data_IF_651165120094
#
_entry.id   IF_651165120094
#
_cell.length_a   1.000
_cell.length_b   1.000
_cell.length_c   1.000
_cell.angle_alpha   90.00
_cell.angle_beta   90.00
_cell.angle_gamma   90.00
#
_symmetry.space_group_name_H-M   'P 1'
#
loop_
_entity.id
_entity.type
_entity.pdbx_description
1 polymer ?
#
# COMPACT_ATOMS: atom_id res chain seq x y z
N UNK A 1 4.15 14.45 -11.03
CA UNK A 1 3.46 14.01 -10.06
C UNK A 1 3.62 12.39 -10.10
N UNK A 2 3.82 12.02 -9.13
CA UNK A 2 4.48 10.43 -8.39
C UNK A 2 3.19 9.30 -8.32
N UNK A 3 3.22 8.57 -9.05
CA UNK A 3 2.01 7.63 -8.89
C UNK A 3 2.08 6.56 -8.44
N UNK A 4 1.78 5.74 -6.87
CA UNK A 4 2.39 5.17 -6.29
C UNK A 4 0.68 4.07 -6.20
N UNK A 5 0.79 2.91 -6.26
CA UNK A 5 0.05 1.70 -6.10
C UNK A 5 0.76 0.89 -4.94
N UNK A 6 -0.23 0.70 -3.83
CA UNK A 6 0.58 0.06 -2.87
C UNK A 6 -0.65 -1.26 -2.83
N UNK A 7 0.00 -2.36 -2.56
CA UNK A 7 -0.50 -3.84 -3.06
C UNK A 7 -0.08 -4.66 -1.81
N UNK A 8 -1.29 -5.48 -1.79
CA UNK A 8 -1.18 -6.46 -0.55
C UNK A 8 -2.03 -7.71 -1.53
N UNK A 9 -2.13 -8.61 -0.44
CA UNK A 9 -2.98 -10.20 -0.96
C UNK A 9 -4.22 -9.69 -1.25
N UNK A 10 -5.50 -9.20 -0.80
CA UNK A 10 -6.77 -9.02 -0.48
C UNK A 10 -7.20 -7.18 -0.58
N UNK A 11 -6.34 -6.35 -0.68
CA UNK A 11 -6.74 -4.67 -0.15
C UNK A 11 -7.66 -4.71 0.31
N UNK A 12 -7.67 -5.16 1.77
CA UNK A 12 -8.94 -4.87 2.47
C UNK A 12 -8.31 -4.68 3.74
N UNK A 13 -6.94 -4.68 3.96
CA UNK A 13 -6.15 -4.64 5.29
C UNK A 13 -4.92 -3.55 5.06
N UNK A 14 -3.79 -4.07 4.80
CA UNK A 14 -2.32 -3.65 4.77
C UNK A 14 -2.10 -2.69 3.68
N UNK A 15 -2.63 -2.86 2.54
CA UNK A 15 -2.53 -2.18 1.20
C UNK A 15 -3.67 -0.70 1.48
N UNK A 16 -4.52 -0.66 1.98
CA UNK A 16 -5.40 0.44 2.18
C UNK A 16 -5.08 1.32 3.32
N UNK A 17 -4.10 0.72 4.41
CA UNK A 17 -3.52 1.60 5.46
C UNK A 17 -2.15 2.28 4.86
N UNK A 18 -1.84 1.69 4.13
CA UNK A 18 -0.83 2.05 3.28
C UNK A 18 -0.95 3.34 2.97
N UNK A 19 -2.02 2.84 1.62
CA UNK A 19 -2.61 4.22 1.04
C UNK A 19 -3.31 5.23 2.02
N UNK A 20 -4.12 5.09 2.97
CA UNK A 20 -4.31 6.33 3.83
C UNK A 20 -3.43 6.85 4.83
N UNK A 21 -2.42 5.98 5.33
CA UNK A 21 -1.28 6.85 5.69
C UNK A 21 -0.26 7.70 5.11
N UNK A 22 -0.50 7.17 3.82
CA UNK A 22 0.59 8.00 2.76
C UNK A 22 0.35 9.43 2.60
N UNK A 23 -1.01 9.35 2.19
CA UNK A 23 -2.02 10.35 1.87
C UNK A 23 -2.04 11.51 3.10
N UNK A 24 -2.19 10.80 4.22
CA UNK A 24 -2.33 11.82 5.24
C UNK A 24 -1.07 12.78 5.61
N UNK A 25 0.09 11.40 5.50
CA UNK A 25 1.65 12.16 5.59
C UNK A 25 2.02 13.30 4.88
N UNK A 26 1.77 12.93 3.67
CA UNK A 26 1.92 13.72 2.25
C UNK A 26 1.16 14.92 2.31
N UNK A 27 0.15 15.07 2.81
CA UNK A 27 -0.80 16.31 3.52
C UNK A 27 -0.40 17.61 4.57
N UNK A 28 0.21 16.30 5.70
CA UNK A 28 1.20 17.02 6.64
C UNK A 28 1.90 17.99 6.22
N UNK A 29 2.66 17.19 5.28
CA UNK A 29 4.09 17.91 4.66
C UNK A 29 4.07 19.38 3.72
N UNK A 30 2.65 19.56 3.08
CA UNK A 30 1.91 20.57 2.48
C UNK A 30 2.34 19.60 0.93
N UNK A 31 2.81 18.54 0.45
CA UNK A 31 2.88 17.92 -0.72
C UNK A 31 2.20 16.95 -1.48
N UNK A 32 0.65 17.05 -0.79
CA UNK A 32 -0.35 16.59 -1.50
C UNK A 32 -0.34 16.18 -2.68
N UNK A 33 -0.29 17.18 -3.77
CA UNK A 33 -0.54 17.25 -4.80
C UNK A 33 0.43 16.90 -5.35
N UNK A 34 1.61 16.45 -5.37
CA UNK A 34 2.88 15.85 -5.74
C UNK A 34 2.37 14.74 -6.20
N UNK A 35 1.71 13.57 -5.63
CA UNK A 35 1.13 12.63 -5.55
C UNK A 35 -0.26 11.74 -5.49
N UNK A 36 -0.41 10.65 -6.50
CA UNK A 36 -1.35 10.24 -6.82
C UNK A 36 -0.95 8.89 -6.13
N UNK A 37 -2.33 8.49 -5.06
CA UNK A 37 -2.16 7.40 -4.21
C UNK A 37 -3.10 6.21 -3.98
N UNK A 38 -3.09 4.75 -4.58
CA UNK A 38 -3.91 4.13 -4.66
C UNK A 38 -3.21 2.98 -4.30
N UNK A 39 -4.30 1.87 -4.31
CA UNK A 39 -4.01 0.64 -3.58
C UNK A 39 -4.98 -0.51 -4.44
N UNK A 40 -4.33 -1.77 -4.44
CA UNK A 40 -5.35 -2.96 -5.23
C UNK A 40 -4.43 -4.08 -4.53
N UNK A 41 -5.18 -5.18 -5.27
CA UNK A 41 -5.11 -6.74 -4.42
C UNK A 41 -4.33 -7.68 -5.79
N UNK A 42 -3.78 -8.32 -5.29
CA UNK A 42 -3.24 -9.80 -6.08
C UNK A 42 -4.12 -10.67 -6.23
N UNK A 43 -4.86 -11.04 -5.16
CA UNK A 43 -5.75 -11.63 -5.31
C UNK A 43 -7.23 -11.51 -5.49
N UNK A 44 -8.15 -12.40 -6.44
CA UNK A 44 -9.60 -11.85 -6.15
C UNK A 44 -10.22 -12.34 -4.98
N UNK A 45 -10.09 -13.08 -4.12
CA UNK A 45 -10.43 -13.27 -2.85
C UNK A 45 -11.61 -12.67 -2.36
N UNK A 46 -10.86 -11.02 -2.36
CA UNK A 46 -11.86 -10.29 -1.76
C UNK A 46 -12.99 -9.62 -2.62
N UNK A 47 -13.20 -9.75 -4.00
CA UNK A 47 -13.75 -9.44 -5.05
C UNK A 47 -14.82 -9.95 -5.58
N UNK A 48 -16.07 -9.93 -5.41
CA UNK A 48 -16.99 -11.05 -6.28
C UNK A 48 -18.17 -10.06 -6.83
N UNK A 49 -18.46 -10.62 -7.72
CA UNK A 49 -18.95 -10.07 -9.39
C UNK A 49 -18.45 -8.56 -9.52
N UNK A 50 -17.25 -8.24 -9.34
CA UNK A 50 -16.77 -7.12 -9.57
C UNK A 50 -16.77 -5.93 -8.47
N UNK A 51 -17.37 -6.17 -7.57
CA UNK A 51 -17.48 -5.81 -6.48
C UNK A 51 -16.39 -6.04 -5.22
N UNK A 52 -15.82 -5.14 -4.92
CA UNK A 52 -14.75 -5.40 -4.05
C UNK A 52 -15.27 -4.91 -2.39
N UNK A 53 -14.87 -6.12 -1.06
CA UNK A 53 -15.18 -5.87 0.25
C UNK A 53 -14.67 -4.24 1.10
N UNK A 54 -15.20 -3.85 1.55
CA UNK A 54 -14.44 -2.71 1.77
C UNK A 54 -13.43 -3.26 3.30
N UNK A 55 -12.86 -1.98 3.89
CA UNK A 55 -11.89 -2.11 4.28
C UNK A 55 -12.02 -2.96 5.97
N UNK A 56 -11.63 -4.32 6.07
CA UNK A 56 -11.78 -5.00 7.29
C UNK A 56 -12.18 -4.31 8.40
N UNK A 57 -13.05 -4.30 9.22
CA UNK A 57 -13.46 -3.79 10.34
C UNK A 57 -12.48 -3.51 11.83
N UNK A 58 -11.42 -4.20 11.86
CA UNK A 58 -10.13 -3.82 12.58
C UNK A 58 -9.08 -3.49 12.10
N UNK A 59 -8.86 -2.87 10.67
CA UNK A 59 -8.18 -2.08 10.11
C UNK A 59 -8.61 -1.05 10.03
N UNK A 60 -9.94 -0.55 9.81
CA UNK A 60 -10.89 0.49 9.75
C UNK A 60 -10.62 1.18 10.72
N UNK A 61 -10.77 0.32 12.54
CA UNK A 61 -10.62 1.00 13.57
C UNK A 61 -9.45 1.18 14.05
N UNK A 62 -8.00 0.55 13.62
CA UNK A 62 -7.17 1.05 14.23
C UNK A 62 -6.63 2.50 13.26
N UNK A 63 -7.16 2.45 11.86
CA UNK A 63 -7.17 3.98 11.09
C UNK A 63 -7.77 5.26 11.96
N UNK A 64 -8.54 4.70 12.49
CA UNK A 64 -9.71 5.80 13.23
C UNK A 64 -8.95 6.46 14.52
N UNK A 65 -8.56 5.32 15.07
CA UNK A 65 -7.44 5.64 16.55
C UNK A 65 -6.47 6.61 15.90
N UNK A 66 -6.20 6.86 14.79
CA UNK A 66 -5.58 7.48 14.47
C UNK A 66 -5.74 8.62 13.72
N UNK A 67 -7.63 9.11 13.59
CA UNK A 67 -7.69 9.85 13.20
C UNK A 67 -7.95 10.05 11.80
N UNK A 68 -7.71 8.65 11.28
CA UNK A 68 -7.64 8.78 9.19
C UNK A 68 -9.12 7.67 9.30
N UNK A 69 -9.72 8.44 7.90
CA UNK A 69 -11.10 7.92 7.26
C UNK A 69 -10.47 7.03 6.39
N UNK A 70 -11.17 5.84 5.70
CA UNK A 70 -10.49 5.31 4.48
C UNK A 70 -11.83 5.43 3.97
N UNK A 71 -12.71 6.46 4.06
CA UNK A 71 -13.77 6.75 2.98
C UNK A 71 -14.37 5.75 2.30
N UNK A 72 -15.00 5.56 1.40
CA UNK A 72 -15.59 4.48 0.69
C UNK A 72 -14.78 3.44 0.05
N UNK A 73 -13.54 3.14 0.54
CA UNK A 73 -12.80 2.52 -0.23
C UNK A 73 -12.92 0.90 -0.10
N UNK A 74 -13.21 0.19 -1.50
CA UNK A 74 -13.78 -1.03 -1.25
C UNK A 74 -11.85 -1.90 -2.73
N UNK A 75 -11.84 -3.15 -2.44
CA UNK A 75 -10.73 -3.88 -3.04
C UNK A 75 -10.89 -3.71 -3.70
N UNK A 76 -9.90 -3.78 -4.65
CA UNK A 76 -9.60 -3.10 -6.33
C UNK A 76 -8.65 -4.38 -7.19
N UNK A 77 -8.72 -5.16 -7.61
CA UNK A 77 -7.90 -6.21 -8.78
C UNK A 77 -6.22 -5.28 -8.89
N UNK A 78 -5.08 -5.70 -8.73
CA UNK A 78 -4.45 -5.34 -9.78
C UNK A 78 -4.24 -5.98 -11.61
N UNK A 79 -4.23 -4.82 -11.89
CA UNK A 79 -4.15 -5.35 -13.49
C UNK A 79 -3.01 -5.33 -13.99
N UNK A 80 -2.61 -5.91 -15.30
CA UNK A 80 -1.05 -5.99 -15.88
C UNK A 80 -1.22 -4.50 -16.41
N UNK A 81 -2.50 -4.12 -16.60
CA UNK A 81 -2.59 -2.67 -17.56
C UNK A 81 -1.73 -2.18 -16.66
N UNK A 82 -2.19 -2.04 -15.29
CA UNK A 82 -1.55 -0.85 -14.44
C UNK A 82 0.19 -0.67 -14.30
N UNK A 83 0.48 -1.50 -15.10
CA UNK A 83 2.47 -1.21 -14.85
C UNK A 83 2.76 -0.28 -15.48
N UNK A 84 1.73 0.37 -16.61
CA UNK A 84 2.32 1.50 -17.36
C UNK A 84 2.02 2.78 -16.75
N UNK A 85 1.03 2.74 -16.08
CA UNK A 85 0.03 3.57 -15.33
C UNK A 85 0.51 4.37 -14.21
N UNK A 86 1.24 3.37 -13.26
CA UNK A 86 1.99 3.79 -12.07
C UNK A 86 3.62 3.74 -11.83
N UNK A 87 4.03 4.72 -11.11
CA UNK A 87 5.50 4.95 -11.16
C UNK A 87 6.08 3.69 -10.04
N UNK A 88 5.11 3.44 -8.87
CA UNK A 88 5.78 2.45 -8.19
C UNK A 88 4.26 1.50 -7.90
N UNK A 89 4.83 0.43 -7.13
CA UNK A 89 3.93 -0.63 -6.77
C UNK A 89 4.95 -1.08 -5.87
N UNK A 90 4.24 -0.52 -4.04
CA UNK A 90 4.97 -0.90 -3.01
C UNK A 90 3.94 -2.19 -2.37
N UNK A 91 4.72 -2.99 -2.37
CA UNK A 91 4.02 -4.33 -1.67
C UNK A 91 4.51 -4.63 -0.12
N UNK A 92 4.07 -5.19 0.54
CA UNK A 92 3.77 -5.51 2.37
C UNK A 92 5.03 -6.67 2.50
N UNK A 93 4.83 -7.34 1.69
CA UNK A 93 5.66 -8.44 2.27
C UNK A 93 6.32 -9.38 0.85
N UNK A 94 6.94 -10.36 0.92
CA UNK A 94 7.55 -11.00 -0.17
C UNK A 94 7.15 -11.59 -1.08
N UNK A 95 5.61 -12.09 -0.94
CA UNK A 95 4.48 -12.69 -0.76
C UNK A 95 4.05 -11.82 -2.06
N UNK A 96 3.86 -10.50 -1.43
CA UNK A 96 3.11 -9.74 -2.62
C UNK A 96 4.20 -8.89 -3.86
N UNK A 97 5.26 -9.02 -3.36
CA UNK A 97 6.48 -8.92 -4.34
C UNK A 97 6.22 -10.08 -5.58
N UNK A 98 6.13 -11.49 -5.04
CA UNK A 98 6.47 -12.50 -5.94
C UNK A 98 5.17 -12.74 -6.51
N UNK A 99 3.78 -12.22 -6.32
CA UNK A 99 2.78 -12.74 -6.86
C UNK A 99 2.80 -10.94 -7.82
N UNK A 100 3.43 -9.89 -7.71
CA UNK A 100 2.89 -8.71 -8.21
C UNK A 100 3.81 -9.24 -9.83
N UNK A 101 5.34 -9.63 -9.68
CA UNK A 101 6.19 -10.00 -10.80
C UNK A 101 5.24 -11.41 -11.87
N UNK A 102 4.74 -11.80 -10.72
CA UNK A 102 3.59 -12.65 -11.83
C UNK A 102 2.58 -12.25 -12.57
N UNK A 103 1.72 -10.89 -12.27
CA UNK A 103 0.66 -10.44 -12.67
C UNK A 103 1.42 -9.34 -13.94
N UNK A 104 2.57 -9.22 -13.98
CA UNK A 104 3.04 -8.05 -14.80
C UNK A 104 4.01 -8.87 -15.71
N UNK A 105 4.24 -9.90 -15.56
CA UNK A 105 5.55 -11.26 -16.27
C UNK A 105 6.88 -10.85 -15.84
N UNK A 106 6.91 -9.81 -14.73
CA UNK A 106 8.61 -9.24 -14.92
C UNK A 106 7.91 -8.09 -14.44
N UNK A 107 9.32 -7.44 -14.24
CA UNK A 107 9.51 -5.99 -13.58
C UNK A 107 10.61 -4.98 -14.41
N UNK A 108 10.70 -4.68 -15.61
CA UNK A 108 11.55 -4.15 -16.41
C UNK A 108 12.49 -2.59 -16.12
N UNK A 109 11.27 -2.37 -16.12
CA UNK A 109 11.37 -0.71 -15.56
C UNK A 109 11.11 -0.21 -13.97
N UNK A 110 11.70 -1.43 -12.74
CA UNK A 110 12.11 -1.41 -11.95
C UNK A 110 11.32 -0.51 -10.80
N UNK A 111 10.39 -1.12 -10.85
CA UNK A 111 9.01 -0.29 -10.29
C UNK A 111 8.21 -1.01 -9.05
N UNK A 112 8.84 -2.11 -8.78
CA UNK A 112 8.07 -3.16 -7.50
C UNK A 112 8.78 -3.28 -6.86
N UNK A 113 8.55 -2.28 -5.54
CA UNK A 113 9.27 -2.70 -4.16
C UNK A 113 9.08 -3.19 -3.05
N UNK A 114 9.19 -3.20 -1.99
CA UNK A 114 8.78 -3.58 -0.64
C UNK A 114 9.24 -2.19 0.03
N UNK A 115 7.18 -1.92 0.72
CA UNK A 115 7.37 -0.99 1.86
C UNK A 115 9.03 -1.02 2.77
N UNK A 116 8.71 -1.57 3.42
CA UNK A 116 10.00 -2.22 4.63
C UNK A 116 11.41 -1.88 4.12
N UNK A 117 11.38 -1.80 2.75
CA UNK A 117 13.02 -1.80 2.14
C UNK A 117 13.56 -0.28 2.09
N UNK A 118 12.44 0.80 2.61
CA UNK A 118 12.72 1.60 2.42
C UNK A 118 13.40 2.38 4.19
N UNK A 119 12.95 1.24 4.95
CA UNK A 119 13.33 1.67 6.12
C UNK A 119 14.60 0.98 6.79
N UNK A 120 15.63 1.13 7.98
CA UNK A 120 16.74 0.58 7.92
C UNK A 120 16.40 -0.72 8.35
N UNK A 121 15.69 -1.17 8.93
CA UNK A 121 15.26 -2.84 9.78
C UNK A 121 14.68 -3.69 8.31
N UNK A 122 14.30 -2.82 7.29
CA UNK A 122 13.53 -3.62 6.40
C UNK A 122 13.07 -5.27 6.96
N UNK A 123 12.90 -6.03 5.80
CA UNK A 123 11.67 -6.98 6.42
C UNK A 123 9.89 -6.57 5.62
N UNK A 124 9.65 -7.70 6.15
CA UNK A 124 7.84 -7.78 5.71
C UNK A 124 6.96 -6.96 6.76
N UNK A 125 5.65 -6.25 6.18
CA UNK A 125 4.54 -5.60 7.60
C UNK A 125 3.92 -7.11 7.37
N UNK A 126 4.23 -8.06 8.99
CA UNK A 126 2.93 -8.60 9.07
C UNK A 126 1.44 -8.84 8.47
N UNK A 127 1.01 -10.03 8.46
CA UNK A 127 -0.08 -9.97 8.10
C UNK A 127 -0.49 -10.06 9.22
N UNK A 128 -1.48 -8.94 9.42
CA UNK A 128 -2.69 -8.74 10.80
C UNK A 128 -3.98 -9.70 10.61
N UNK A 129 -4.21 -10.45 9.56
CA UNK A 129 -5.38 -11.05 9.52
C UNK A 129 -4.79 -12.76 10.28
N UNK A 130 -3.46 -12.85 10.10
CA UNK A 130 -3.09 -13.80 11.41
C UNK A 130 -2.92 -13.40 12.53
N UNK A 131 -2.13 -12.37 12.92
CA UNK A 131 -1.31 -11.94 13.85
C UNK A 131 -2.25 -11.58 15.08
N UNK A 132 -3.34 -10.56 13.99
CA UNK A 132 -4.31 -9.78 15.19
C UNK A 132 -3.57 -8.52 15.39
N UNK A 133 -2.62 -8.54 15.08
CA UNK A 133 -2.03 -6.86 15.23
C UNK A 133 -2.27 -6.12 14.60
N UNK A 134 -3.04 -5.63 14.49
CA UNK A 134 -3.54 -4.18 13.79
C UNK A 134 -2.45 -2.89 14.46
N UNK A 135 -2.10 -2.70 15.35
CA UNK A 135 -1.57 -2.00 15.84
C UNK A 135 0.28 -2.15 15.87
N UNK A 136 0.47 -3.12 15.52
CA UNK A 136 2.12 -3.18 15.12
C UNK A 136 1.72 -3.34 13.50
N UNK A 137 1.11 -3.07 12.64
CA UNK A 137 0.79 -3.50 11.06
C UNK A 137 0.62 -1.84 10.77
N UNK A 138 -0.07 -1.33 11.67
CA UNK A 138 -0.13 0.12 11.76
C UNK A 138 1.18 1.02 11.91
N UNK A 139 2.28 0.35 12.65
CA UNK A 139 3.44 1.28 13.30
C UNK A 139 4.03 1.16 12.07
N UNK A 140 4.16 -0.23 11.75
CA UNK A 140 5.32 -0.90 10.80
C UNK A 140 5.15 0.11 9.01
N UNK A 141 3.81 -0.13 8.84
CA UNK A 141 3.43 1.12 7.69
C UNK A 141 3.55 2.47 7.99
N UNK A 142 3.26 2.87 9.11
CA UNK A 142 3.36 4.46 9.35
C UNK A 142 5.03 4.62 9.09
N UNK A 143 5.78 3.49 9.61
CA UNK A 143 7.62 3.93 9.96
C UNK A 143 7.75 3.68 8.05
N UNK A 144 7.17 2.42 7.05
CA UNK A 144 7.54 2.78 5.85
C UNK A 144 7.17 3.72 5.20
N UNK A 145 5.87 4.02 4.93
CA UNK A 145 5.68 5.11 4.86
C UNK A 145 6.37 6.82 4.68
N UNK A 146 6.50 6.43 6.01
CA UNK A 146 7.49 7.81 6.27
C UNK A 146 8.72 7.95 5.47
N UNK A 147 9.43 6.53 5.60
CA UNK A 147 10.53 6.69 5.03
C UNK A 147 10.77 6.79 3.26
N UNK A 148 9.45 5.91 3.08
CA UNK A 148 9.38 6.22 1.81
C UNK A 148 9.29 7.66 1.07
N UNK A 149 8.20 8.14 2.02
CA UNK A 149 8.20 10.09 1.57
C UNK A 149 9.44 11.00 1.73
N UNK A 150 10.08 10.60 2.67
CA UNK A 150 11.66 11.24 2.58
C UNK A 150 12.09 10.52 1.76
N UNK A 151 12.10 9.69 1.04
CA UNK A 151 13.45 8.78 -0.04
C UNK A 151 12.92 9.74 -1.24
N UNK A 152 11.64 9.65 -1.45
CA UNK A 152 10.98 10.22 -2.94
C UNK A 152 10.99 11.66 -2.69
N UNK A 153 10.83 12.10 -1.82
CA UNK A 153 11.15 14.25 -1.30
C UNK A 153 12.63 14.59 -2.00
N UNK A 154 13.65 13.11 -1.35
CA UNK A 154 14.85 13.71 -1.87
C UNK A 154 15.37 13.51 -2.81
N UNK A 155 15.03 12.53 -3.81
CA UNK A 155 15.07 12.39 -5.10
C UNK A 155 14.69 13.36 -6.02
N UNK A 156 13.35 14.55 -5.65
CA UNK A 156 12.78 14.90 -6.45
C UNK A 156 13.84 16.99 -6.60
N UNK A 157 15.09 16.81 -6.23
CA UNK A 157 15.93 17.77 -6.15
C UNK A 157 16.33 18.45 -7.33
#
# INVERSE_FOLDING_TARGET
>A
MIKIMFVCHGNICRSPMAEFIFKDLAKKRGVADRFLVASSATSTEEIWNGIGNPVYPPAKAELERHELSCGGKRAVQLQKSDYDKYDLFIGMDSANIRNMLRVFGGDPAGKVHKLMDYTARGGDVADPWYSERFDVAYRDIYDGCTALLAFLLSGEQ
#
